data_IF_135928277927
#
_entry.id   IF_135928277927
#
_cell.length_a   1.000
_cell.length_b   1.000
_cell.length_c   1.000
_cell.angle_alpha   90.00
_cell.angle_beta   90.00
_cell.angle_gamma   90.00
#
_symmetry.space_group_name_H-M   'P 1'
#
loop_
_entity.id
_entity.type
_entity.pdbx_description
1 polymer ?
#
# COMPACT_ATOMS: atom_id res chain seq x y z
N UNK A 1 21.39 2.13 6.40
CA UNK A 1 22.57 1.93 5.59
C UNK A 1 22.29 0.65 4.39
N UNK A 2 22.54 1.36 3.15
CA UNK A 2 22.08 1.16 1.57
C UNK A 2 22.72 -0.62 1.83
N UNK A 3 21.83 -1.76 0.94
CA UNK A 3 21.81 -3.12 0.84
C UNK A 3 22.74 -3.60 -0.68
N UNK A 4 23.23 -2.38 -0.97
CA UNK A 4 24.05 -2.60 -2.24
C UNK A 4 25.26 -2.48 -2.35
N UNK A 5 25.49 -0.96 -1.52
CA UNK A 5 26.83 -1.04 -1.14
C UNK A 5 27.63 -0.28 0.52
N UNK A 6 26.48 -0.73 1.54
CA UNK A 6 26.97 -0.45 2.54
C UNK A 6 26.53 1.18 2.98
N UNK A 7 27.01 2.14 2.10
CA UNK A 7 26.90 3.27 2.73
C UNK A 7 25.27 3.65 3.38
N UNK A 8 26.11 4.52 4.47
CA UNK A 8 25.12 5.52 5.43
C UNK A 8 24.68 6.85 4.65
N UNK A 9 25.24 6.73 3.93
CA UNK A 9 24.74 8.30 2.74
C UNK A 9 23.44 8.29 2.58
N UNK A 10 22.53 7.58 3.22
CA UNK A 10 21.20 7.88 2.54
C UNK A 10 20.62 9.20 2.66
N UNK A 11 19.15 9.43 1.59
CA UNK A 11 18.64 10.54 2.07
C UNK A 11 17.20 10.32 1.59
N UNK A 12 16.45 10.98 2.56
CA UNK A 12 14.62 10.87 2.14
C UNK A 12 14.37 11.69 1.08
N UNK A 13 13.74 10.56 0.40
CA UNK A 13 12.65 11.07 -0.74
C UNK A 13 11.26 11.07 -0.80
N UNK A 14 10.40 11.95 -1.37
CA UNK A 14 9.27 12.19 -0.92
C UNK A 14 8.85 11.28 -2.38
N UNK A 15 7.72 10.11 -2.08
CA UNK A 15 7.06 9.43 -3.00
C UNK A 15 5.68 10.23 -3.04
N UNK A 16 5.45 9.64 -4.60
CA UNK A 16 4.21 10.45 -5.38
C UNK A 16 3.05 9.68 -4.79
N UNK A 17 3.07 8.70 -3.82
CA UNK A 17 2.56 7.92 -3.38
C UNK A 17 1.07 7.08 -4.30
N UNK A 18 1.65 6.68 -5.45
CA UNK A 18 1.18 6.33 -6.47
C UNK A 18 2.20 4.84 -6.59
N UNK A 19 1.01 3.46 -6.95
CA UNK A 19 1.22 2.63 -7.33
C UNK A 19 0.76 1.42 -8.00
N UNK A 20 0.93 0.05 -7.85
CA UNK A 20 0.56 -0.59 -8.69
C UNK A 20 0.27 -1.99 -7.47
N UNK A 21 -0.92 -2.39 -7.55
CA UNK A 21 -1.21 -3.82 -6.82
C UNK A 21 -0.45 -5.14 -7.61
N UNK A 22 0.68 -5.22 -6.48
CA UNK A 22 1.38 -6.24 -6.78
C UNK A 22 0.66 -7.58 -6.91
N UNK A 23 0.53 -7.57 -5.32
CA UNK A 23 -0.28 -9.14 -5.10
C UNK A 23 -1.75 -8.32 -4.48
N UNK A 24 -2.81 -9.19 -4.05
CA UNK A 24 -3.99 -9.28 -2.55
C UNK A 24 -4.65 -10.05 -2.19
N UNK A 25 -4.98 -10.32 -1.15
CA UNK A 25 -5.75 -11.13 -0.31
C UNK A 25 -6.91 -10.44 0.01
N UNK A 26 -8.13 -11.04 -0.29
CA UNK A 26 -9.37 -11.08 0.58
C UNK A 26 -9.57 -11.94 1.52
N UNK A 27 -9.97 -11.43 2.42
CA UNK A 27 -10.22 -12.02 3.76
C UNK A 27 -11.79 -11.78 4.26
N UNK A 28 -12.60 -12.86 3.96
CA UNK A 28 -13.97 -12.88 3.66
C UNK A 28 -14.41 -12.56 5.57
N UNK A 29 -13.79 -13.25 6.26
CA UNK A 29 -13.88 -13.83 7.65
C UNK A 29 -13.17 -13.25 8.90
N UNK A 30 -13.20 -12.00 9.85
CA UNK A 30 -12.67 -11.60 10.45
C UNK A 30 -13.27 -11.11 11.87
N UNK A 31 -12.53 -10.48 12.76
CA UNK A 31 -13.38 -9.86 14.15
C UNK A 31 -13.84 -8.88 13.64
N UNK A 32 -13.21 -8.10 12.64
CA UNK A 32 -13.83 -6.70 12.45
C UNK A 32 -14.82 -6.50 11.17
N UNK A 33 -14.64 -7.99 10.70
CA UNK A 33 -15.30 -7.95 8.99
C UNK A 33 -14.48 -8.48 7.84
N UNK A 34 -15.22 -8.45 6.53
CA UNK A 34 -13.73 -8.63 5.28
C UNK A 34 -13.15 -7.37 5.36
N UNK A 35 -11.83 -7.81 4.67
CA UNK A 35 -10.91 -6.75 4.24
C UNK A 35 -10.13 -7.30 2.97
N UNK A 36 -9.30 -6.42 2.74
CA UNK A 36 -8.44 -7.00 1.63
C UNK A 36 -7.16 -6.26 1.83
N UNK A 37 -6.18 -7.13 2.28
CA UNK A 37 -4.53 -6.92 2.34
C UNK A 37 -3.63 -7.23 1.16
N UNK A 38 -2.64 -6.52 1.08
CA UNK A 38 -1.62 -6.89 0.04
C UNK A 38 -0.64 -6.07 -0.37
N UNK A 39 0.27 -6.79 -1.28
CA UNK A 39 1.55 -5.73 -1.70
C UNK A 39 1.56 -4.40 -2.55
N UNK A 40 1.28 -3.50 -2.41
CA UNK A 40 1.49 -2.48 -3.47
C UNK A 40 2.81 -1.90 -3.89
N UNK A 41 3.61 -1.96 -5.47
CA UNK A 41 4.53 -1.59 -5.51
C UNK A 41 4.25 -0.34 -6.08
N UNK A 42 5.58 0.55 -5.63
CA UNK A 42 5.20 1.96 -6.01
C UNK A 42 5.81 2.26 -7.07
N UNK A 43 5.32 3.97 -7.70
CA UNK A 43 6.39 3.87 -8.78
C UNK A 43 7.99 4.00 -8.39
N UNK A 44 8.33 4.54 -7.16
CA UNK A 44 9.70 4.68 -6.67
C UNK A 44 10.59 3.21 -7.16
N UNK A 45 9.79 2.22 -7.18
CA UNK A 45 9.96 0.50 -6.57
C UNK A 45 10.48 -0.09 -5.49
N UNK A 46 10.12 0.65 -4.63
CA UNK A 46 9.74 -0.47 -3.36
C UNK A 46 8.31 -0.75 -2.83
N UNK A 47 8.33 -1.75 -2.69
CA UNK A 47 7.07 -2.68 -2.26
C UNK A 47 6.27 -2.27 -0.63
N UNK A 48 4.81 -2.07 -0.91
CA UNK A 48 4.53 -1.73 0.83
C UNK A 48 3.46 -2.78 0.81
N UNK A 49 3.83 -3.30 2.17
CA UNK A 49 2.56 -4.02 2.60
C UNK A 49 1.41 -3.50 3.07
N UNK A 50 -0.05 -3.08 2.79
CA UNK A 50 -1.49 -2.46 3.14
C UNK A 50 -2.52 -2.91 3.36
N UNK A 51 -3.61 -2.43 3.93
CA UNK A 51 -4.72 -2.94 3.28
C UNK A 51 -5.57 -2.02 2.10
N UNK A 52 -6.31 -1.90 1.13
CA UNK A 52 -7.09 -1.95 0.44
C UNK A 52 -8.28 -1.26 0.94
N UNK A 53 -8.65 0.05 0.86
CA UNK A 53 -9.98 0.69 1.55
C UNK A 53 -10.46 1.24 0.25
N UNK A 54 -11.68 2.40 1.18
CA UNK A 54 -13.19 2.97 0.32
C UNK A 54 -12.89 2.46 -1.39
N UNK A 55 -13.40 1.24 -1.67
CA UNK A 55 -14.00 0.45 -2.74
C UNK A 55 -14.39 -0.62 -2.47
N UNK A 56 -14.64 -1.41 -3.59
CA UNK A 56 -15.35 -2.75 -4.06
C UNK A 56 -13.84 -3.64 -3.78
N UNK A 57 -13.95 -4.23 -2.58
CA UNK A 57 -13.03 -4.89 -2.38
C UNK A 57 -12.47 -6.23 -3.62
N UNK A 58 -14.12 -6.76 -4.15
CA UNK A 58 -14.11 -7.66 -4.84
C UNK A 58 -14.10 -7.62 -6.12
N UNK A 59 -13.59 -6.54 -6.71
CA UNK A 59 -13.35 -5.88 -7.88
C UNK A 59 -11.87 -5.47 -8.26
N UNK A 60 -11.06 -5.57 -7.22
CA UNK A 60 -9.43 -5.64 -7.28
C UNK A 60 -9.10 -6.16 -7.94
N UNK A 61 -7.63 -5.93 -8.84
CA UNK A 61 -7.50 -6.67 -9.50
C UNK A 61 -5.90 -6.46 -9.55
N UNK A 62 -5.29 -7.77 -9.73
CA UNK A 62 -3.48 -7.58 -10.07
C UNK A 62 -3.28 -6.37 -10.62
N UNK A 63 -2.15 -5.39 -11.14
CA UNK A 63 -1.50 -4.70 -12.09
C UNK A 63 -2.76 -3.33 -11.77
N UNK A 64 -3.57 -3.20 -11.12
CA UNK A 64 -4.39 -2.28 -10.61
C UNK A 64 -3.43 -1.06 -10.35
N UNK A 65 -3.90 0.46 -10.85
CA UNK A 65 -3.36 1.23 -10.06
C UNK A 65 -4.21 1.97 -8.96
N UNK A 66 -3.40 2.36 -8.01
CA UNK A 66 -3.47 2.76 -6.79
C UNK A 66 -2.96 4.35 -5.94
N UNK A 67 -3.50 4.80 -5.07
CA UNK A 67 -3.24 6.31 -4.42
C UNK A 67 -2.97 5.83 -2.91
N UNK A 68 -2.43 6.05 -2.21
CA UNK A 68 -2.04 6.21 -0.97
C UNK A 68 -3.04 7.21 -0.49
N UNK A 69 -3.76 6.47 0.46
CA UNK A 69 -5.18 7.25 1.43
C UNK A 69 -4.45 7.10 3.26
N UNK A 70 -4.78 8.40 3.87
CA UNK A 70 -3.75 7.98 5.21
C UNK A 70 -5.38 8.02 5.82
N UNK A 71 -5.38 6.78 6.76
CA UNK A 71 -6.82 6.49 7.49
C UNK A 71 -6.35 7.26 9.02
N UNK A 72 -6.65 8.34 10.17
CA UNK A 72 -6.75 8.41 11.39
C UNK A 72 -6.48 7.16 12.35
N UNK A 73 -5.69 7.15 13.41
CA UNK A 73 -5.74 6.17 14.05
C UNK A 73 -5.60 7.24 15.58
N UNK A 74 -5.12 6.43 16.85
CA UNK A 74 -5.28 7.19 18.27
C UNK A 74 -3.64 7.97 18.23
N UNK A 75 -3.01 7.53 17.19
CA UNK A 75 -1.68 8.36 16.64
C UNK A 75 -1.54 8.88 15.63
N UNK A 76 -0.47 8.67 14.87
CA UNK A 76 -0.06 9.38 13.24
C UNK A 76 -0.77 8.00 12.90
N UNK A 77 -1.57 9.20 11.46
CA UNK A 77 -2.54 8.51 10.89
C UNK A 77 -1.55 7.26 9.69
N UNK A 78 -2.11 6.08 9.71
CA UNK A 78 -1.71 5.30 8.71
C UNK A 78 -1.86 5.02 7.50
N UNK A 79 -0.89 5.09 6.36
CA UNK A 79 -0.94 4.60 5.11
C UNK A 79 -1.28 3.29 4.66
N UNK A 80 -3.07 3.81 3.70
CA UNK A 80 -3.38 2.88 3.07
C UNK A 80 -3.61 2.77 1.31
N UNK A 81 -4.38 2.09 0.68
CA UNK A 81 -4.37 2.42 -0.71
C UNK A 81 -5.41 2.19 -1.48
N UNK A 82 -6.18 3.28 -2.35
CA UNK A 82 -7.77 2.84 -3.14
C UNK A 82 -7.41 2.95 -4.39
N UNK A 83 -8.16 1.88 -5.09
CA UNK A 83 -7.69 2.24 -6.33
C UNK A 83 -7.83 3.37 -7.47
N UNK A 84 -7.20 4.10 -8.30
CA UNK A 84 -7.88 5.00 -9.32
C UNK A 84 -8.18 4.66 -10.36
N UNK A 85 -8.91 5.49 -11.01
CA UNK A 85 -9.39 4.89 -12.65
C UNK A 85 -7.90 5.38 -13.86
#
# INVERSE_FOLDING_TARGET
MCPFCFSDKTVWEKSSGEGEIYTFSLMRKSAEGPYAIGYVTLKEGPSLLTNFVDCDMTKLKIGQKVKVVFKPTGGAPLPFFTPIE
#
